data_IF_165377320442
#
_entry.id   IF_165377320442
#
_cell.length_a   1.000
_cell.length_b   1.000
_cell.length_c   1.000
_cell.angle_alpha   90.00
_cell.angle_beta   90.00
_cell.angle_gamma   90.00
#
_symmetry.space_group_name_H-M   'P 1'
#
loop_
_entity.id
_entity.type
_entity.pdbx_description
1 polymer ?
#
# COMPACT_ATOMS: atom_id res chain seq x y z
N UNK A 1 -23.11 -31.31 -73.19
CA UNK A 1 -22.93 -29.76 -73.26
C UNK A 1 -23.23 -29.11 -71.80
N UNK A 2 -21.81 -29.32 -71.16
CA UNK A 2 -22.01 -28.74 -69.39
C UNK A 2 -20.89 -27.86 -70.00
N UNK A 3 -21.33 -26.53 -69.46
CA UNK A 3 -20.43 -25.44 -69.79
C UNK A 3 -20.51 -24.50 -67.91
N UNK A 4 -19.03 -24.85 -68.02
CA UNK A 4 -18.57 -24.91 -66.56
C UNK A 4 -18.36 -22.78 -66.51
N UNK A 5 -18.99 -22.32 -65.35
CA UNK A 5 -19.17 -21.30 -65.15
C UNK A 5 -17.53 -20.63 -63.97
N UNK A 6 -16.66 -20.04 -64.60
CA UNK A 6 -15.20 -19.73 -63.73
C UNK A 6 -16.36 -18.43 -63.07
N UNK A 7 -16.31 -18.55 -61.46
CA UNK A 7 -16.19 -16.98 -61.23
C UNK A 7 -14.81 -16.74 -61.05
N UNK A 8 -14.56 -15.30 -61.31
CA UNK A 8 -13.44 -15.08 -61.12
C UNK A 8 -13.94 -13.88 -59.91
N UNK A 9 -13.37 -14.44 -58.78
CA UNK A 9 -12.54 -13.55 -57.50
C UNK A 9 -12.29 -12.64 -57.42
N UNK A 10 -12.48 -11.53 -57.79
CA UNK A 10 -11.26 -10.37 -57.92
C UNK A 10 -10.95 -10.00 -56.46
N UNK A 11 -9.89 -10.56 -56.05
CA UNK A 11 -9.24 -9.64 -54.70
C UNK A 11 -8.56 -8.39 -54.64
N UNK A 12 -9.29 -7.75 -53.96
CA UNK A 12 -8.78 -6.35 -53.70
C UNK A 12 -7.62 -6.20 -52.36
N UNK A 13 -6.22 -6.50 -53.10
CA UNK A 13 -5.22 -6.11 -52.29
C UNK A 13 -5.62 -4.80 -51.62
N UNK A 14 -5.66 -4.70 -50.74
CA UNK A 14 -5.64 -3.33 -49.93
C UNK A 14 -4.03 -3.36 -49.31
N UNK A 15 -3.70 -1.87 -50.25
CA UNK A 15 -2.22 -1.94 -50.07
C UNK A 15 -2.21 -0.66 -48.99
N UNK A 16 -1.62 -1.27 -47.64
CA UNK A 16 -1.95 -0.45 -46.79
C UNK A 16 -0.44 0.69 -47.15
N UNK A 17 -0.84 2.39 -47.01
CA UNK A 17 0.43 3.54 -47.50
C UNK A 17 1.30 3.05 -45.98
N UNK A 18 1.84 3.68 -46.31
CA UNK A 18 3.28 3.75 -45.58
C UNK A 18 3.87 4.55 -44.64
N UNK A 19 3.11 5.71 -44.91
CA UNK A 19 2.55 6.88 -43.78
C UNK A 19 1.34 6.52 -43.61
N UNK A 20 0.54 6.63 -42.16
CA UNK A 20 -0.86 6.64 -41.68
C UNK A 20 -1.04 7.52 -40.68
N UNK A 21 -1.67 8.22 -40.68
CA UNK A 21 -2.11 9.25 -39.52
C UNK A 21 -3.43 8.48 -39.10
N UNK A 22 -3.66 7.85 -38.04
CA UNK A 22 -5.25 7.45 -37.19
C UNK A 22 -5.82 8.65 -36.15
N UNK A 23 -6.53 9.40 -36.00
CA UNK A 23 -7.39 9.39 -34.95
C UNK A 23 -8.50 9.45 -34.26
N UNK A 24 -8.53 8.51 -33.14
CA UNK A 24 -9.62 8.25 -32.77
C UNK A 24 -9.81 8.67 -30.78
N UNK A 25 -11.28 9.14 -31.10
CA UNK A 25 -12.20 9.25 -32.32
C UNK A 25 -12.34 10.23 -32.71
N UNK A 26 -12.59 10.07 -34.25
CA UNK A 26 -12.26 11.03 -35.06
C UNK A 26 -13.29 12.33 -34.82
N UNK A 27 -14.87 11.83 -34.32
CA UNK A 27 -15.47 12.80 -33.22
C UNK A 27 -15.92 12.90 -31.60
N UNK A 28 -15.22 13.96 -31.49
CA UNK A 28 -14.81 14.62 -30.20
C UNK A 28 -16.86 15.28 -29.29
N UNK A 29 -17.04 14.55 -28.73
CA UNK A 29 -18.35 15.04 -28.21
C UNK A 29 -17.51 15.52 -26.59
N UNK A 30 -17.92 16.89 -26.69
CA UNK A 30 -17.52 17.84 -26.08
C UNK A 30 -18.07 17.78 -24.19
N UNK A 31 -17.08 17.43 -23.46
CA UNK A 31 -17.63 17.06 -21.94
C UNK A 31 -17.98 15.42 -21.59
N UNK A 32 -17.93 14.59 -22.95
CA UNK A 32 -18.27 13.48 -22.87
C UNK A 32 -17.23 12.36 -23.25
N UNK A 33 -16.59 12.91 -24.61
CA UNK A 33 -15.13 12.18 -24.79
C UNK A 33 -14.25 12.49 -24.14
N UNK A 34 -13.55 10.92 -23.34
CA UNK A 34 -12.75 10.89 -22.35
C UNK A 34 -11.52 10.74 -23.00
N UNK A 35 -11.03 10.60 -24.09
CA UNK A 35 -9.89 10.18 -24.78
C UNK A 35 -9.69 10.58 -26.16
N UNK A 36 -9.32 11.36 -26.49
CA UNK A 36 -8.43 11.47 -27.98
C UNK A 36 -7.17 11.22 -28.17
N UNK A 37 -6.52 10.34 -29.36
CA UNK A 37 -5.91 9.68 -29.53
C UNK A 37 -5.08 10.11 -31.26
N UNK A 38 -4.47 10.41 -31.46
CA UNK A 38 -3.71 10.87 -32.85
C UNK A 38 -2.60 10.30 -32.33
N UNK A 39 -2.21 8.90 -33.52
CA UNK A 39 -1.09 8.02 -33.54
C UNK A 39 -0.62 8.49 -35.45
N UNK A 40 0.58 8.46 -35.17
CA UNK A 40 1.55 8.30 -36.76
C UNK A 40 2.31 7.14 -36.77
N UNK A 41 1.76 6.36 -38.11
CA UNK A 41 2.83 4.99 -38.07
C UNK A 41 3.44 5.42 -39.13
N UNK A 42 4.88 5.10 -39.46
CA UNK A 42 5.49 4.85 -40.66
C UNK A 42 6.20 3.36 -40.77
N UNK A 43 5.74 2.39 -41.79
CA UNK A 43 6.45 1.25 -42.05
C UNK A 43 7.24 1.24 -42.84
N UNK A 44 8.52 0.77 -42.55
CA UNK A 44 9.78 1.01 -43.62
C UNK A 44 9.73 -0.05 -44.56
N UNK A 45 10.46 -0.05 -45.68
CA UNK A 45 10.40 -1.45 -46.79
C UNK A 45 9.07 -0.88 -47.83
N UNK A 46 7.99 -0.54 -47.43
CA UNK A 46 6.56 -0.48 -48.16
C UNK A 46 6.89 1.24 -49.34
N UNK A 47 7.80 1.99 -49.33
CA UNK A 47 8.14 2.89 -50.24
C UNK A 47 9.45 3.28 -50.59
N UNK A 48 9.53 3.11 -51.71
CA UNK A 48 11.28 3.26 -51.78
C UNK A 48 12.12 5.01 -51.72
N UNK A 49 10.57 5.89 -51.71
CA UNK A 49 11.18 6.84 -51.09
C UNK A 49 12.09 7.49 -50.00
N UNK A 50 11.72 6.83 -49.09
CA UNK A 50 12.36 6.49 -47.72
C UNK A 50 12.91 5.35 -47.22
N UNK A 51 14.31 4.99 -47.24
CA UNK A 51 15.22 4.03 -47.31
C UNK A 51 15.51 4.26 -45.34
N UNK A 52 15.79 5.19 -45.48
CA UNK A 52 15.97 5.21 -43.70
C UNK A 52 15.20 6.70 -43.29
N UNK A 53 14.45 6.46 -42.16
CA UNK A 53 13.90 7.41 -41.52
C UNK A 53 14.52 8.13 -40.37
N UNK A 54 14.66 8.94 -39.98
CA UNK A 54 15.22 10.07 -39.24
C UNK A 54 14.27 10.50 -38.00
N UNK A 55 12.88 10.75 -38.41
CA UNK A 55 12.01 11.79 -37.19
C UNK A 55 10.70 11.40 -38.12
N UNK A 56 9.64 11.39 -36.95
CA UNK A 56 8.46 11.55 -37.26
C UNK A 56 7.64 12.67 -36.52
N UNK A 57 7.31 13.64 -36.82
CA UNK A 57 6.75 14.68 -36.41
C UNK A 57 4.88 14.84 -36.16
N UNK A 58 4.51 14.85 -35.63
CA UNK A 58 3.36 15.31 -34.97
C UNK A 58 2.63 16.68 -34.90
N UNK A 59 1.95 17.44 -36.17
CA UNK A 59 1.85 19.19 -36.04
C UNK A 59 0.09 18.98 -35.68
N UNK A 60 -0.73 20.16 -35.36
CA UNK A 60 -1.88 20.09 -35.23
C UNK A 60 -2.57 21.74 -35.66
N UNK A 61 -3.21 22.33 -36.83
CA UNK A 61 -3.86 23.22 -37.09
C UNK A 61 -5.26 23.05 -36.39
N UNK A 62 -6.01 24.53 -35.40
CA UNK A 62 -7.65 24.54 -35.62
C UNK A 62 -7.90 24.65 -36.69
N UNK A 63 -7.62 25.19 -37.75
CA UNK A 63 -8.26 24.79 -39.30
C UNK A 63 -8.27 23.74 -40.28
N UNK A 64 -9.02 23.76 -40.75
CA UNK A 64 -9.56 22.67 -41.69
C UNK A 64 -9.92 23.36 -43.45
N UNK A 65 -8.57 24.62 -43.75
CA UNK A 65 -8.52 24.94 -44.60
C UNK A 65 -7.78 24.27 -45.43
N UNK A 66 -7.80 24.59 -47.34
CA UNK A 66 -6.88 24.12 -48.22
C UNK A 66 -5.12 24.13 -47.46
N UNK A 67 -4.87 25.32 -47.30
CA UNK A 67 -3.53 25.60 -45.82
C UNK A 67 -3.33 25.73 -45.17
N UNK A 68 -3.73 25.17 -43.78
CA UNK A 68 -3.42 25.31 -42.61
C UNK A 68 -2.41 25.68 -41.83
N UNK A 69 -2.33 26.53 -41.19
CA UNK A 69 -0.79 26.90 -40.46
C UNK A 69 -0.80 25.91 -39.20
N UNK A 70 0.25 24.84 -39.02
CA UNK A 70 0.31 23.97 -38.52
C UNK A 70 1.38 24.03 -37.17
N UNK A 71 1.30 23.99 -36.06
CA UNK A 71 2.04 24.03 -35.16
C UNK A 71 2.46 22.62 -34.63
N UNK A 72 3.90 23.00 -34.28
CA UNK A 72 4.17 21.88 -33.61
C UNK A 72 3.91 20.51 -32.70
N UNK A 73 3.20 19.74 -32.12
CA UNK A 73 2.86 19.15 -30.89
C UNK A 73 4.03 18.23 -30.52
N UNK A 74 4.54 17.00 -31.14
CA UNK A 74 5.74 16.31 -30.71
C UNK A 74 6.43 15.59 -31.85
N UNK A 75 7.88 15.37 -31.33
CA UNK A 75 8.68 14.48 -32.29
C UNK A 75 9.31 13.79 -31.69
N UNK A 76 9.55 12.82 -32.24
CA UNK A 76 10.32 11.46 -31.99
C UNK A 76 11.23 11.41 -33.11
N UNK A 77 12.71 11.25 -32.67
CA UNK A 77 14.49 11.25 -33.66
C UNK A 77 14.95 9.77 -32.78
N UNK A 78 15.59 9.09 -34.40
CA UNK A 78 16.14 8.58 -34.60
C UNK A 78 17.70 8.60 -33.55
N UNK A 79 17.94 9.38 -33.16
CA UNK A 79 19.29 9.80 -32.76
C UNK A 79 19.69 9.79 -31.21
N UNK A 80 18.48 10.26 -30.60
CA UNK A 80 18.22 10.17 -28.92
C UNK A 80 16.73 9.12 -28.59
N UNK A 81 16.10 8.79 -29.60
CA UNK A 81 14.96 7.71 -29.45
C UNK A 81 14.00 8.53 -28.71
N UNK A 82 14.00 9.64 -27.98
CA UNK A 82 13.53 10.51 -27.14
C UNK A 82 12.22 11.26 -27.81
N UNK A 83 10.93 11.82 -26.94
CA UNK A 83 10.16 12.35 -27.69
C UNK A 83 10.11 13.73 -26.94
N UNK A 84 10.24 14.72 -28.38
CA UNK A 84 10.31 15.97 -28.13
C UNK A 84 9.08 16.73 -28.22
N UNK A 85 8.94 17.84 -27.05
CA UNK A 85 6.74 17.69 -26.77
C UNK A 85 7.45 19.59 -27.03
N UNK A 86 6.81 20.07 -28.11
CA UNK A 86 6.55 21.46 -28.15
C UNK A 86 5.26 22.04 -28.05
N UNK A 87 3.95 21.04 -27.60
CA UNK A 87 3.18 21.73 -26.92
C UNK A 87 2.63 21.20 -25.60
N UNK A 88 2.09 21.80 -24.93
CA UNK A 88 1.69 21.11 -23.22
C UNK A 88 0.19 20.77 -23.29
N UNK A 89 -0.56 20.97 -24.67
CA UNK A 89 -1.82 20.95 -24.59
C UNK A 89 -2.49 19.23 -24.61
N UNK A 90 -1.42 18.28 -24.89
CA UNK A 90 -1.84 17.24 -24.98
C UNK A 90 -1.15 16.24 -23.33
N UNK A 91 -2.25 15.23 -22.68
CA UNK A 91 -1.61 14.66 -21.63
C UNK A 91 -0.30 13.84 -21.90
N UNK A 92 -0.06 13.16 -22.81
CA UNK A 92 0.79 12.35 -23.12
C UNK A 92 1.63 12.24 -24.31
N UNK A 93 2.46 11.76 -24.66
CA UNK A 93 3.49 11.12 -25.99
C UNK A 93 4.03 10.17 -25.47
N UNK A 94 3.49 8.98 -26.80
CA UNK A 94 4.64 7.94 -26.85
C UNK A 94 4.90 7.36 -27.91
N UNK A 95 6.16 6.55 -28.02
CA UNK A 95 6.25 6.37 -29.60
C UNK A 95 7.82 5.26 -29.51
N UNK A 96 8.55 5.19 -30.78
CA UNK A 96 9.46 4.71 -31.18
C UNK A 96 9.99 4.56 -32.73
N UNK A 97 11.35 4.75 -32.85
CA UNK A 97 11.54 4.62 -34.15
C UNK A 97 12.25 3.12 -34.43
N UNK A 98 11.96 2.58 -35.52
CA UNK A 98 12.41 1.58 -35.71
C UNK A 98 13.17 1.30 -37.02
N UNK A 99 14.28 1.01 -37.54
CA UNK A 99 14.83 1.12 -38.70
C UNK A 99 14.70 -0.06 -39.56
N UNK A 100 14.09 -1.16 -39.22
CA UNK A 100 13.43 -2.66 -40.07
C UNK A 100 12.11 -2.52 -40.10
N UNK A 101 11.41 -2.31 -39.39
CA UNK A 101 9.92 -2.32 -39.15
C UNK A 101 9.12 -1.66 -39.50
N UNK A 102 8.13 -1.00 -38.00
CA UNK A 102 6.84 0.05 -37.96
C UNK A 102 7.74 0.76 -36.79
N UNK A 103 7.96 2.30 -37.30
CA UNK A 103 7.99 3.33 -36.14
C UNK A 103 6.52 4.00 -36.18
N UNK A 104 6.51 4.54 -35.24
CA UNK A 104 5.58 5.50 -34.17
C UNK A 104 5.36 6.75 -33.71
N UNK A 105 5.06 7.28 -33.56
CA UNK A 105 4.88 8.43 -32.53
C UNK A 105 3.06 8.83 -32.13
N UNK A 106 2.65 8.71 -30.82
CA UNK A 106 1.26 8.90 -30.81
C UNK A 106 1.29 10.04 -29.64
N UNK A 107 0.37 10.86 -29.59
CA UNK A 107 -0.08 11.82 -28.28
C UNK A 107 -1.61 11.35 -28.31
N UNK A 108 -1.88 11.37 -27.24
CA UNK A 108 -3.27 11.37 -25.99
C UNK A 108 -3.81 12.47 -25.37
N UNK A 109 -4.84 13.21 -25.38
CA UNK A 109 -5.58 13.94 -24.88
C UNK A 109 -6.38 13.33 -24.20
N UNK A 110 -6.46 13.88 -22.35
CA UNK A 110 -7.59 13.77 -21.47
C UNK A 110 -8.53 14.86 -21.74
N UNK A 111 -9.71 14.26 -21.41
CA UNK A 111 -10.72 15.56 -21.64
C UNK A 111 -10.93 16.27 -23.01
N UNK A 112 -10.74 16.15 -23.89
CA UNK A 112 -10.69 17.33 -25.29
C UNK A 112 -11.54 17.67 -25.18
N UNK A 113 -11.08 18.89 -25.85
CA UNK A 113 -11.66 20.53 -25.99
C UNK A 113 -11.90 20.88 -26.83
N UNK A 114 -12.91 21.82 -27.43
CA UNK A 114 -12.91 22.68 -28.77
C UNK A 114 -11.62 23.30 -29.68
N UNK A 115 -10.33 23.33 -28.58
CA UNK A 115 -9.21 23.31 -28.81
C UNK A 115 -8.51 22.30 -29.92
N UNK A 116 -8.57 20.83 -29.42
CA UNK A 116 -8.35 19.97 -30.26
C UNK A 116 -9.04 19.82 -31.40
N UNK A 117 -9.77 19.68 -31.91
CA UNK A 117 -10.72 20.16 -33.44
C UNK A 117 -9.58 20.72 -34.28
N UNK A 118 -9.21 19.89 -35.56
CA UNK A 118 -8.77 20.94 -36.49
C UNK A 118 -8.26 20.28 -37.79
N UNK A 119 -6.98 19.79 -37.85
CA UNK A 119 -6.33 19.22 -39.16
C UNK A 119 -5.20 18.73 -38.16
N UNK A 120 -4.87 17.33 -38.11
CA UNK A 120 -3.53 16.92 -38.24
C UNK A 120 -2.78 16.33 -38.87
N UNK A 121 -1.45 16.89 -39.18
CA UNK A 121 -0.43 16.18 -40.19
C UNK A 121 0.69 15.67 -39.02
N UNK A 122 0.49 14.38 -40.10
CA UNK A 122 2.35 13.89 -39.49
C UNK A 122 2.56 13.67 -40.68
N UNK A 123 4.65 14.52 -40.51
CA UNK A 123 5.32 14.28 -41.35
C UNK A 123 6.72 13.25 -41.01
N UNK A 124 7.07 12.41 -41.85
CA UNK A 124 7.78 11.29 -41.91
C UNK A 124 9.29 11.86 -42.18
N UNK A 125 9.71 12.09 -42.37
CA UNK A 125 11.31 12.44 -42.25
C UNK A 125 12.28 11.79 -42.63
N UNK A 126 12.87 11.66 -43.73
CA UNK A 126 14.28 10.43 -43.85
C UNK A 126 15.14 10.98 -44.55
N UNK A 127 15.88 9.51 -45.77
CA UNK A 127 16.39 9.85 -47.13
C UNK A 127 16.18 9.04 -48.03
N UNK A 128 16.66 8.72 -49.39
CA UNK A 128 16.06 7.72 -49.90
C UNK A 128 17.42 6.89 -49.93
N UNK A 129 17.70 5.77 -51.17
CA UNK A 129 18.70 5.28 -51.52
C UNK A 129 20.07 6.16 -51.66
N UNK A 130 20.29 6.77 -52.39
CA UNK A 130 21.06 7.50 -52.88
C UNK A 130 21.49 9.13 -51.14
N UNK A 131 21.06 8.76 -50.40
CA UNK A 131 21.02 9.60 -49.53
C UNK A 131 20.54 11.29 -49.81
N UNK A 132 19.69 11.38 -50.66
CA UNK A 132 19.00 12.89 -50.80
C UNK A 132 17.45 12.72 -49.26
N UNK A 133 17.53 13.39 -48.79
CA UNK A 133 16.68 14.05 -47.65
C UNK A 133 15.09 13.92 -48.65
N UNK A 134 14.09 13.33 -47.74
CA UNK A 134 12.51 13.39 -48.28
C UNK A 134 11.66 13.17 -47.17
N UNK A 135 10.55 13.76 -47.53
CA UNK A 135 9.57 14.31 -46.30
C UNK A 135 7.79 13.54 -47.11
N UNK A 136 7.69 12.77 -46.20
CA UNK A 136 6.01 12.60 -46.73
C UNK A 136 5.40 13.10 -45.55
N UNK A 137 3.92 13.07 -45.97
CA UNK A 137 3.31 13.91 -45.36
C UNK A 137 1.68 13.56 -45.43
N UNK A 138 1.24 13.07 -44.23
CA UNK A 138 -0.48 13.14 -44.24
C UNK A 138 -1.54 13.48 -43.20
N UNK A 139 -2.25 13.43 -43.40
CA UNK A 139 -3.58 14.21 -42.30
C UNK A 139 -4.54 13.77 -42.40
N UNK A 140 -5.02 14.02 -41.28
CA UNK A 140 -6.66 13.50 -40.80
C UNK A 140 -6.94 14.66 -40.06
N UNK A 141 -8.27 14.88 -40.29
CA UNK A 141 -8.81 15.62 -39.37
C UNK A 141 -9.91 15.32 -38.26
N UNK A 142 -9.91 16.17 -37.00
CA UNK A 142 -11.02 15.89 -35.87
C UNK A 142 -12.01 17.01 -35.55
N UNK A 143 -13.13 16.11 -35.77
CA UNK A 143 -14.35 17.46 -35.78
C UNK A 143 -14.82 17.52 -33.77
N UNK A 144 -15.47 18.25 -33.77
CA UNK A 144 -16.10 18.74 -32.30
C UNK A 144 -17.17 18.85 -32.54
N UNK A 145 -18.20 18.56 -31.73
CA UNK A 145 -19.68 18.88 -31.65
C UNK A 145 -19.85 18.54 -30.07
N UNK A 146 -21.00 19.84 -29.86
CA UNK A 146 -21.99 19.92 -28.65
C UNK A 146 -22.12 18.09 -28.54
N UNK A 147 -22.50 18.10 -27.55
CA UNK A 147 -23.59 16.87 -27.05
C UNK A 147 -24.94 17.55 -27.60
N UNK A 148 -25.57 16.04 -27.95
CA UNK A 148 -27.29 16.44 -28.12
C UNK A 148 -27.97 16.19 -27.04
N UNK A 149 -29.02 16.92 -26.57
CA UNK A 149 -29.80 16.88 -25.37
C UNK A 149 -29.88 15.45 -24.99
N UNK A 150 -30.18 14.52 -25.93
CA UNK A 150 -30.15 12.90 -25.27
C UNK A 150 -28.98 12.39 -24.75
N UNK A 151 -27.61 12.97 -25.33
CA UNK A 151 -26.31 12.70 -24.25
C UNK A 151 -26.30 13.28 -23.08
N UNK A 152 -27.00 14.23 -22.60
CA UNK A 152 -27.05 14.86 -21.69
C UNK A 152 -28.15 14.01 -20.73
N UNK A 153 -28.89 13.84 -21.09
CA UNK A 153 -29.93 12.79 -20.59
C UNK A 153 -29.65 11.98 -19.91
N UNK A 154 -28.98 10.82 -21.20
CA UNK A 154 -28.24 9.49 -20.68
C UNK A 154 -27.33 9.74 -19.61
N UNK A 155 -26.17 11.10 -19.33
CA UNK A 155 -26.00 11.09 -18.80
C UNK A 155 -25.96 11.49 -17.24
N UNK A 156 -27.10 11.98 -16.85
CA UNK A 156 -27.74 12.31 -16.11
C UNK A 156 -28.31 11.07 -15.46
N UNK A 157 -28.89 10.56 -16.21
CA UNK A 157 -29.71 8.97 -15.45
C UNK A 157 -28.51 8.09 -14.98
N UNK A 158 -27.68 7.76 -15.79
CA UNK A 158 -26.33 7.38 -15.28
C UNK A 158 -25.98 7.65 -13.79
N UNK A 159 -25.68 9.11 -13.96
CA UNK A 159 -24.99 9.85 -12.73
C UNK A 159 -25.83 9.63 -12.07
N UNK A 160 -26.99 9.52 -11.78
CA UNK A 160 -28.59 9.23 -10.86
C UNK A 160 -28.68 7.69 -10.42
N UNK A 161 -28.07 6.52 -11.36
CA UNK A 161 -27.79 5.61 -10.65
C UNK A 161 -26.54 5.26 -9.86
N UNK A 162 -25.88 5.69 -10.50
CA UNK A 162 -24.67 5.76 -9.40
C UNK A 162 -25.10 6.52 -8.25
N UNK A 163 -25.58 7.54 -8.05
CA UNK A 163 -25.85 7.94 -6.17
C UNK A 163 -26.71 7.02 -5.55
N UNK A 164 -27.80 6.60 -6.36
CA UNK A 164 -28.14 5.52 -5.55
C UNK A 164 -27.60 4.36 -5.28
N UNK A 165 -26.70 3.68 -6.40
CA UNK A 165 -26.26 2.28 -5.94
C UNK A 165 -24.75 3.05 -5.03
N UNK A 166 -24.51 4.70 -4.60
CA UNK A 166 -23.32 5.22 -3.48
C UNK A 166 -23.91 4.61 -2.60
N UNK A 167 -25.26 5.52 -2.35
CA UNK A 167 -26.43 5.17 -1.19
C UNK A 167 -26.21 4.10 -0.55
N UNK A 168 -26.97 3.32 -1.36
CA UNK A 168 -26.90 2.08 -0.75
C UNK A 168 -25.22 1.23 -0.55
N UNK A 169 -24.58 1.05 -1.07
CA UNK A 169 -23.13 0.92 -0.33
C UNK A 169 -22.82 1.38 0.87
N UNK A 170 -23.27 2.76 0.72
CA UNK A 170 -22.86 3.46 2.33
C UNK A 170 -23.76 3.19 3.28
N UNK A 171 -25.16 2.36 3.01
CA UNK A 171 -25.91 2.11 4.45
C UNK A 171 -25.17 0.59 4.30
N UNK A 172 -25.12 -0.20 3.77
CA UNK A 172 -24.74 -1.42 4.00
C UNK A 172 -23.59 -1.26 4.81
N UNK A 173 -22.76 -0.84 4.21
CA UNK A 173 -21.24 -0.35 5.57
C UNK A 173 -21.55 0.18 6.60
N UNK A 174 -22.65 1.09 6.92
CA UNK A 174 -22.54 1.62 8.20
C UNK A 174 -23.32 0.29 8.68
N UNK A 175 -23.97 -0.82 8.44
CA UNK A 175 -24.69 -2.09 9.23
C UNK A 175 -23.19 -2.53 9.91
N UNK A 176 -22.07 -2.82 8.86
CA UNK A 176 -21.26 -3.71 9.14
C UNK A 176 -20.00 -3.22 10.30
N UNK A 177 -20.16 -1.86 10.06
CA UNK A 177 -19.42 -0.97 11.26
C UNK A 177 -20.30 -1.12 12.24
N UNK A 178 -21.76 -0.81 12.44
CA UNK A 178 -22.26 -1.02 13.50
C UNK A 178 -21.83 -2.70 14.34
N UNK A 179 -22.11 -3.48 13.79
CA UNK A 179 -21.56 -4.74 14.13
C UNK A 179 -20.48 -4.84 14.78
N UNK A 180 -19.37 -4.56 13.38
CA UNK A 180 -17.89 -4.79 14.29
C UNK A 180 -17.61 -4.12 15.68
N UNK A 181 -18.21 -2.74 15.63
CA UNK A 181 -18.39 -1.89 16.96
C UNK A 181 -18.88 -2.73 18.19
N UNK A 182 -20.12 -3.20 17.75
CA UNK A 182 -21.11 -4.39 18.76
C UNK A 182 -20.00 -5.53 19.26
N UNK A 183 -19.48 -5.98 18.18
CA UNK A 183 -18.43 -7.17 18.59
C UNK A 183 -16.97 -6.96 19.53
N UNK A 184 -16.57 -5.78 18.92
CA UNK A 184 -15.61 -5.36 19.76
C UNK A 184 -15.38 -4.69 21.18
N UNK A 185 -17.03 -4.33 21.55
CA UNK A 185 -17.49 -3.79 22.88
C UNK A 185 -17.94 -5.14 23.69
N UNK A 186 -18.18 -5.99 23.04
CA UNK A 186 -18.63 -7.41 23.62
C UNK A 186 -17.10 -8.03 24.21
N UNK A 187 -16.22 -8.31 22.99
CA UNK A 187 -14.90 -9.17 23.51
C UNK A 187 -14.39 -8.03 24.55
N UNK A 188 -14.07 -6.89 24.27
CA UNK A 188 -13.57 -5.95 25.59
C UNK A 188 -14.01 -6.22 27.03
N UNK A 189 -15.37 -6.00 26.96
CA UNK A 189 -16.37 -6.55 28.34
C UNK A 189 -16.22 -7.26 28.78
N UNK A 190 -16.21 -8.77 27.77
CA UNK A 190 -15.67 -10.68 28.29
C UNK A 190 -13.83 -10.19 29.09
N UNK A 191 -13.22 -9.69 27.88
CA UNK A 191 -11.68 -9.52 28.17
C UNK A 191 -11.61 -8.74 29.51
N UNK A 192 -11.88 -8.06 29.52
CA UNK A 192 -12.34 -6.98 31.11
C UNK A 192 -12.32 -7.92 32.45
N UNK A 193 -13.54 -8.96 32.38
CA UNK A 193 -13.81 -9.99 32.93
C UNK A 193 -13.28 -10.89 33.05
N UNK A 194 -12.50 -11.18 32.49
CA UNK A 194 -11.09 -12.45 32.92
C UNK A 194 -9.86 -11.60 32.99
N UNK A 195 -9.45 -10.47 32.62
CA UNK A 195 -8.43 -9.42 33.38
C UNK A 195 -8.56 -9.58 34.93
N UNK A 196 -9.86 -8.97 35.17
CA UNK A 196 -10.22 -8.64 36.83
C UNK A 196 -10.41 -10.10 37.63
N UNK A 197 -10.88 -11.31 36.88
CA UNK A 197 -10.82 -12.14 38.17
C UNK A 197 -9.59 -13.25 37.83
N UNK A 198 -8.53 -12.93 36.49
CA UNK A 198 -7.33 -13.50 37.07
C UNK A 198 -5.85 -12.87 37.86
N UNK A 199 -6.42 -11.27 37.72
CA UNK A 199 -5.13 -10.51 38.25
C UNK A 199 -6.11 -8.92 39.73
N UNK A 200 -5.62 -9.00 40.14
CA UNK A 200 -5.34 -7.89 41.20
C UNK A 200 -4.74 -7.00 40.21
N UNK A 201 -5.09 -5.51 40.39
CA UNK A 201 -4.47 -4.55 39.31
C UNK A 201 -3.94 -3.62 40.22
N UNK A 202 -2.97 -2.91 39.91
CA UNK A 202 -1.71 -1.42 40.56
C UNK A 202 -2.53 -0.40 39.84
N UNK A 203 -1.97 0.85 40.82
CA UNK A 203 -2.63 2.37 40.30
C UNK A 203 -2.19 2.21 38.94
N UNK A 204 -1.88 3.20 38.35
CA UNK A 204 -1.48 3.50 37.28
C UNK A 204 -0.14 4.54 37.67
N UNK A 205 1.23 3.73 37.34
CA UNK A 205 2.60 4.45 37.18
C UNK A 205 3.24 4.16 36.01
N UNK A 206 3.75 5.57 35.65
CA UNK A 206 4.25 6.15 34.10
C UNK A 206 3.63 5.57 33.03
N UNK A 207 2.40 5.80 32.98
CA UNK A 207 1.31 5.54 31.89
C UNK A 207 1.12 3.71 31.93
N UNK A 208 1.76 3.32 32.85
CA UNK A 208 1.52 1.40 32.50
C UNK A 208 0.83 1.00 33.64
N UNK A 209 -0.13 0.18 33.86
CA UNK A 209 -0.79 -0.53 34.97
C UNK A 209 -0.08 -1.88 35.05
N UNK A 210 -0.19 -2.77 36.33
CA UNK A 210 0.86 -3.65 37.01
C UNK A 210 -0.43 -4.82 37.07
N UNK A 211 -0.49 -5.72 37.13
CA UNK A 211 -1.32 -7.08 36.92
C UNK A 211 -0.87 -7.99 37.62
N UNK A 212 -0.90 -8.25 39.15
CA UNK A 212 -0.25 -9.13 40.12
C UNK A 212 -1.09 -11.01 39.64
N UNK A 213 -1.03 -11.67 39.24
CA UNK A 213 -1.81 -12.99 39.21
C UNK A 213 -2.17 -13.14 40.11
N UNK A 214 -3.76 -14.20 40.51
CA UNK A 214 -4.26 -15.07 41.71
C UNK A 214 -4.43 -16.00 40.81
N UNK A 215 -4.36 -16.82 42.52
CA UNK A 215 -4.40 -18.06 42.48
C UNK A 215 -3.44 -18.87 41.71
N UNK A 216 -2.63 -19.24 41.17
CA UNK A 216 -1.91 -20.08 39.92
C UNK A 216 -0.69 -20.62 41.04
N UNK A 217 -0.97 -22.75 40.26
CA UNK A 217 -0.67 -23.37 41.07
C UNK A 217 0.66 -23.78 40.29
N UNK A 218 1.18 -23.04 39.49
CA UNK A 218 2.70 -23.38 38.49
C UNK A 218 2.81 -21.52 37.79
N UNK A 219 4.17 -21.81 37.71
CA UNK A 219 4.52 -20.85 36.74
C UNK A 219 5.27 -21.11 35.80
N UNK A 220 5.59 -21.04 34.54
CA UNK A 220 6.64 -20.75 34.06
C UNK A 220 6.59 -19.76 32.52
N UNK A 221 7.75 -18.87 32.48
CA UNK A 221 8.07 -17.69 31.72
C UNK A 221 6.97 -18.16 30.12
N UNK A 222 6.82 -18.75 29.86
CA UNK A 222 6.01 -18.90 28.64
C UNK A 222 4.17 -19.09 28.97
N UNK A 223 4.42 -19.49 30.03
CA UNK A 223 2.85 -19.16 29.93
C UNK A 223 2.70 -18.15 30.79
N UNK A 224 3.13 -17.56 31.63
CA UNK A 224 3.45 -15.71 32.35
C UNK A 224 3.04 -15.01 31.47
N UNK A 225 4.22 -14.89 30.57
CA UNK A 225 4.55 -13.95 29.11
C UNK A 225 3.09 -14.11 28.15
N UNK A 226 2.73 -15.31 27.57
CA UNK A 226 1.38 -15.49 26.84
C UNK A 226 0.32 -14.87 27.84
N UNK A 227 0.09 -15.39 29.04
CA UNK A 227 -0.92 -14.58 29.93
C UNK A 227 -1.25 -12.99 30.04
N UNK A 228 0.31 -12.34 30.08
CA UNK A 228 0.42 -11.24 29.89
C UNK A 228 -0.26 -10.56 28.33
N UNK A 229 0.57 -11.18 27.90
CA UNK A 229 0.36 -11.11 26.01
C UNK A 229 -1.37 -11.21 25.81
N UNK A 230 -2.05 -11.81 26.18
CA UNK A 230 -3.65 -11.96 25.80
C UNK A 230 -3.89 -10.51 26.00
N UNK A 231 -3.65 -9.78 27.18
CA UNK A 231 -3.95 -8.97 27.17
C UNK A 231 -3.22 -7.17 26.98
N UNK A 232 -2.18 -7.43 26.35
CA UNK A 232 -1.72 -6.57 25.22
C UNK A 232 0.15 -5.84 26.02
N UNK A 233 0.09 -6.95 27.07
CA UNK A 233 1.44 -6.74 28.41
C UNK A 233 2.00 -7.93 27.77
N UNK A 234 3.30 -7.45 28.50
CA UNK A 234 3.71 -9.48 28.87
C UNK A 234 4.69 -8.64 30.69
N UNK A 235 5.54 -10.23 30.97
CA UNK A 235 6.16 -9.64 32.36
C UNK A 235 6.85 -8.77 32.52
N UNK A 236 6.55 -8.08 33.54
CA UNK A 236 6.91 -6.65 34.30
C UNK A 236 8.44 -6.93 33.78
N UNK A 237 8.95 -5.61 33.59
CA UNK A 237 10.20 -5.58 33.15
C UNK A 237 10.61 -4.02 34.13
N UNK A 238 11.73 -4.03 35.29
CA UNK A 238 12.06 -2.89 36.40
C UNK A 238 12.96 -2.07 35.62
N UNK A 239 12.70 -1.30 34.93
CA UNK A 239 13.31 -0.34 34.72
C UNK A 239 14.41 1.16 35.44
N UNK A 240 13.61 1.29 36.48
CA UNK A 240 14.07 1.90 37.37
C UNK A 240 13.39 1.71 39.23
N UNK A 241 14.78 2.07 39.95
CA UNK A 241 14.32 2.00 41.49
C UNK A 241 12.92 2.85 41.94
N UNK A 242 11.82 3.73 41.32
CA UNK A 242 10.76 3.85 41.70
C UNK A 242 10.07 2.99 41.30
N UNK A 243 9.87 2.75 40.09
CA UNK A 243 9.29 1.25 39.51
C UNK A 243 9.36 0.28 40.86
N UNK A 244 10.86 -0.13 40.88
CA UNK A 244 10.72 -1.40 41.92
C UNK A 244 10.11 -1.34 42.96
N UNK A 245 10.06 0.48 43.83
CA UNK A 245 8.91 0.45 45.18
C UNK A 245 7.88 0.30 44.90
N UNK A 246 7.15 0.96 43.62
CA UNK A 246 6.01 0.69 43.24
C UNK A 246 5.89 -0.47 43.56
N UNK A 247 5.85 -1.23 42.42
CA UNK A 247 5.48 -2.80 42.31
C UNK A 247 6.09 -3.96 43.84
N UNK A 248 6.98 -3.49 44.50
CA UNK A 248 7.17 -3.98 45.84
C UNK A 248 5.98 -3.77 46.67
N UNK A 249 5.96 -2.17 47.11
CA UNK A 249 4.46 -1.86 48.28
C UNK A 249 3.23 -2.50 47.28
N UNK A 250 2.93 -2.20 46.10
CA UNK A 250 1.82 -3.06 45.16
C UNK A 250 1.65 -4.60 45.91
N UNK A 251 2.78 -5.40 45.90
CA UNK A 251 2.81 -6.79 45.90
C UNK A 251 2.33 -7.39 47.30
N UNK A 252 3.51 -6.07 48.29
CA UNK A 252 2.90 -6.03 49.86
C UNK A 252 1.75 -5.88 50.12
N UNK A 253 0.79 -5.30 49.58
CA UNK A 253 -0.44 -4.94 49.80
C UNK A 253 -1.70 -6.01 49.10
N UNK A 254 -0.97 -6.44 47.97
CA UNK A 254 -2.12 -6.97 47.12
C UNK A 254 -1.70 -8.27 47.47
N UNK A 255 -0.97 -9.01 47.73
CA UNK A 255 -0.28 -10.51 48.04
C UNK A 255 -1.44 -11.05 49.45
N UNK A 256 -1.78 -12.56 49.00
CA UNK A 256 -2.37 -13.01 49.60
C UNK A 256 -1.76 -14.63 50.13
N UNK A 257 -1.15 -14.86 49.58
CA UNK A 257 -0.64 -16.18 49.72
C UNK A 257 0.85 -16.40 49.01
N UNK A 258 1.23 -15.80 48.12
CA UNK A 258 2.42 -15.55 47.47
C UNK A 258 3.96 -15.68 47.93
N UNK A 259 5.12 -16.79 48.57
CA UNK A 259 6.30 -16.98 48.45
C UNK A 259 7.55 -16.26 47.58
N UNK A 260 6.86 -16.12 45.93
CA UNK A 260 7.65 -15.54 45.15
C UNK A 260 6.95 -15.23 43.81
N UNK A 261 6.93 -13.78 43.59
CA UNK A 261 6.33 -12.91 42.98
C UNK A 261 7.57 -12.92 41.42
N UNK A 262 7.16 -14.08 40.25
CA UNK A 262 8.24 -13.72 38.98
C UNK A 262 8.26 -12.26 38.15
N UNK A 263 9.40 -11.84 37.69
CA UNK A 263 9.42 -10.78 36.49
C UNK A 263 9.60 -11.18 35.41
N UNK A 264 10.05 -10.45 34.49
CA UNK A 264 10.73 -10.56 33.56
C UNK A 264 11.88 -10.39 32.50
N UNK A 265 12.75 -10.60 33.98
CA UNK A 265 14.38 -10.52 34.20
C UNK A 265 14.72 -11.93 34.41
N UNK A 266 15.67 -12.27 33.06
CA UNK A 266 16.23 -13.57 33.21
C UNK A 266 18.02 -13.36 32.72
N UNK A 267 18.64 -14.35 33.23
CA UNK A 267 20.12 -14.73 32.79
C UNK A 267 20.20 -15.88 32.18
N UNK A 268 18.95 -16.72 31.60
CA UNK A 268 19.16 -18.03 31.39
C UNK A 268 20.49 -18.10 29.79
N UNK A 269 20.34 -16.96 29.74
CA UNK A 269 21.67 -17.18 28.21
C UNK A 269 22.79 -17.44 28.37
N UNK A 270 23.47 -16.54 29.74
CA UNK A 270 24.91 -16.26 30.20
C UNK A 270 24.33 -15.92 32.20
N UNK A 271 24.91 -17.08 32.59
CA UNK A 271 25.48 -16.68 34.11
C UNK A 271 25.58 -15.30 34.58
N UNK A 272 25.02 -14.62 35.41
CA UNK A 272 25.78 -13.19 35.82
C UNK A 272 25.06 -12.20 34.84
N UNK A 273 24.78 -12.19 33.68
CA UNK A 273 24.55 -11.63 33.05
C UNK A 273 22.77 -11.60 32.64
N UNK A 274 21.93 -10.82 33.29
CA UNK A 274 20.42 -10.45 33.44
C UNK A 274 19.89 -9.83 32.65
N UNK A 275 19.09 -9.67 31.87
CA UNK A 275 18.39 -9.56 30.59
C UNK A 275 17.27 -9.40 31.10
N UNK A 276 16.32 -8.38 30.31
CA UNK A 276 14.55 -7.83 30.61
C UNK A 276 14.27 -8.67 29.26
N UNK A 277 13.35 -10.07 29.34
CA UNK A 277 13.00 -10.80 28.58
C UNK A 277 12.36 -10.58 27.48
N UNK A 278 11.27 -9.11 27.05
CA UNK A 278 10.74 -8.63 26.06
C UNK A 278 11.35 -7.52 25.58
N UNK A 279 11.87 -6.44 26.32
CA UNK A 279 12.96 -5.43 25.48
C UNK A 279 14.36 -5.92 25.23
N UNK A 280 14.63 -7.14 25.76
CA UNK A 280 16.06 -7.76 25.17
C UNK A 280 17.36 -6.38 26.02
N UNK A 281 16.74 -5.25 26.64
CA UNK A 281 18.26 -4.92 27.32
C UNK A 281 18.21 -5.22 28.57
N UNK A 282 19.54 -4.90 28.95
CA UNK A 282 20.53 -5.26 30.35
C UNK A 282 19.77 -4.65 31.31
N UNK A 283 19.61 -5.70 32.28
CA UNK A 283 19.08 -5.47 33.64
C UNK A 283 20.08 -4.26 34.28
N UNK A 284 19.30 -2.78 34.43
CA UNK A 284 20.39 -1.94 35.07
C UNK A 284 19.80 -2.03 36.75
N UNK A 285 18.22 -2.46 37.17
CA UNK A 285 17.78 -2.18 38.40
C UNK A 285 17.94 -4.03 38.94
N UNK A 286 18.73 -3.87 40.12
CA UNK A 286 19.51 -5.46 40.67
C UNK A 286 18.46 -5.63 41.82
N UNK A 287 17.94 -4.56 42.58
CA UNK A 287 17.62 -4.34 43.91
C UNK A 287 17.72 -6.22 44.80
N UNK A 288 18.40 -6.78 44.70
CA UNK A 288 18.75 -8.05 45.19
C UNK A 288 18.50 -7.96 47.13
N UNK A 289 17.58 -9.40 47.42
CA UNK A 289 17.96 -9.38 48.69
C UNK A 289 19.48 -9.69 49.29
N UNK A 290 19.16 -9.40 50.50
CA UNK A 290 20.72 -9.67 51.03
C UNK A 290 21.61 -11.26 50.89
N UNK A 291 22.28 -11.22 50.09
CA UNK A 291 22.99 -12.38 49.57
C UNK A 291 22.67 -13.35 48.35
N UNK A 292 21.39 -12.09 47.58
CA UNK A 292 21.20 -12.68 46.40
C UNK A 292 21.90 -11.85 44.73
N UNK A 293 22.41 -12.42 43.92
CA UNK A 293 21.59 -14.19 43.55
C UNK A 293 22.73 -15.03 43.72
N UNK A 294 22.09 -15.96 44.36
CA UNK A 294 22.93 -17.10 45.04
C UNK A 294 22.79 -18.62 44.81
N UNK A 295 22.09 -18.71 43.73
CA UNK A 295 21.53 -20.17 43.08
C UNK A 295 22.62 -20.52 41.99
N UNK A 296 23.54 -19.49 41.39
CA UNK A 296 23.82 -19.32 40.01
C UNK A 296 22.90 -20.21 38.55
N UNK A 297 23.62 -20.75 37.75
CA UNK A 297 22.84 -22.01 36.60
C UNK A 297 21.37 -22.81 37.54
N UNK A 298 21.39 -23.25 38.31
CA UNK A 298 20.06 -23.75 38.67
C UNK A 298 18.52 -22.79 39.04
N UNK A 299 19.21 -21.05 38.82
CA UNK A 299 18.13 -20.06 39.10
C UNK A 299 17.97 -18.76 38.35
N UNK A 300 17.54 -19.59 36.91
CA UNK A 300 17.98 -17.94 35.79
C UNK A 300 16.55 -17.75 35.51
N UNK A 301 15.90 -16.87 36.44
CA UNK A 301 14.95 -16.09 36.70
C UNK A 301 14.35 -15.33 37.66
N UNK A 302 14.17 -14.10 37.42
CA UNK A 302 13.99 -13.21 38.64
C UNK A 302 12.98 -12.93 39.15
N UNK A 303 12.73 -12.72 40.47
CA UNK A 303 11.37 -12.48 41.30
C UNK A 303 11.67 -12.01 42.77
N UNK A 304 10.38 -11.35 43.38
CA UNK A 304 10.47 -10.71 44.52
C UNK A 304 10.01 -11.98 45.06
N UNK A 305 10.86 -12.23 46.47
CA UNK A 305 10.73 -13.27 47.27
C UNK A 305 10.59 -12.69 48.62
N UNK A 306 9.26 -13.07 48.82
CA UNK A 306 8.89 -12.59 50.62
C UNK A 306 9.89 -13.04 51.69
N UNK A 307 10.82 -14.09 51.63
CA UNK A 307 12.10 -14.34 52.20
C UNK A 307 12.98 -13.10 52.68
N UNK A 308 13.07 -12.53 51.19
CA UNK A 308 14.31 -11.32 51.15
C UNK A 308 13.39 -10.02 51.95
N UNK A 309 11.85 -10.03 52.10
CA UNK A 309 11.54 -8.86 52.67
C UNK A 309 10.95 -8.02 51.00
N UNK A 310 10.92 -8.87 50.20
CA UNK A 310 9.67 -8.28 49.08
C UNK A 310 11.21 -7.99 47.81
N UNK A 311 12.87 -7.93 48.42
CA UNK A 311 13.81 -8.00 47.77
C UNK A 311 13.89 -8.84 46.18
N UNK A 312 14.55 -9.00 44.99
CA UNK A 312 14.69 -9.42 44.29
C UNK A 312 15.50 -11.00 44.53
N UNK A 313 15.12 -11.89 43.91
CA UNK A 313 15.77 -12.97 44.07
C UNK A 313 16.03 -13.76 42.63
N UNK A 314 17.24 -14.40 42.45
CA UNK A 314 17.00 -15.33 41.41
C UNK A 314 16.20 -16.79 41.93
N UNK A 315 16.01 -17.32 41.10
CA UNK A 315 14.81 -18.34 41.72
C UNK A 315 14.64 -19.36 40.19
N UNK A 316 14.23 -20.58 40.42
CA UNK A 316 13.84 -21.47 39.45
C UNK A 316 12.87 -20.95 38.87
N UNK A 317 13.02 -20.99 36.97
CA UNK A 317 11.96 -20.66 36.03
C UNK A 317 10.78 -21.37 35.81
N UNK A 318 10.60 -22.51 36.49
CA UNK A 318 9.87 -23.24 36.50
C UNK A 318 9.57 -23.89 38.01
N UNK A 319 8.09 -23.39 38.41
CA UNK A 319 7.68 -23.45 39.75
C UNK A 319 6.42 -24.15 39.60
N UNK A 320 6.41 -25.36 40.48
CA UNK A 320 5.21 -25.97 40.80
C UNK A 320 4.46 -25.49 42.20
N UNK A 321 3.37 -25.09 42.36
CA UNK A 321 3.35 -24.93 43.74
C UNK A 321 1.76 -25.11 44.38
N UNK A 322 1.50 -26.68 44.61
CA UNK A 322 0.32 -26.90 45.22
C UNK A 322 -0.78 -26.08 46.12
N UNK A 323 -0.06 -25.03 46.65
CA UNK A 323 0.39 -23.92 48.00
C UNK A 323 -0.30 -22.68 47.46
N UNK A 324 -0.30 -22.99 45.95
CA UNK A 324 -0.45 -21.14 45.16
C UNK A 324 0.49 -20.30 45.40
N UNK A 325 1.30 -20.63 46.49
CA UNK A 325 2.87 -19.80 46.69
C UNK A 325 3.10 -18.90 45.31
N UNK A 326 3.21 -19.56 44.50
CA UNK A 326 3.88 -19.14 43.14
C UNK A 326 2.94 -17.48 42.61
N UNK A 327 3.56 -16.26 42.15
CA UNK A 327 2.87 -15.67 41.21
C UNK A 327 3.82 -14.80 40.29
N UNK A 328 3.33 -14.00 39.21
CA UNK A 328 3.71 -13.61 38.57
C UNK A 328 2.92 -12.03 38.15
N UNK A 329 3.73 -11.15 38.18
CA UNK A 329 3.22 -9.95 37.58
C UNK A 329 3.77 -9.47 35.95
N UNK A 330 2.32 -8.80 35.35
CA UNK A 330 2.18 -8.60 34.29
C UNK A 330 2.61 -6.84 34.02
N UNK A 331 2.92 -5.99 33.15
CA UNK A 331 2.61 -5.03 32.62
C UNK A 331 1.93 -4.38 31.41
N UNK A 332 0.75 -3.90 31.44
CA UNK A 332 0.38 -3.44 30.24
C UNK A 332 0.85 -1.85 30.40
N UNK A 333 0.52 -1.67 29.17
CA UNK A 333 0.20 0.43 28.93
C UNK A 333 -1.67 0.29 29.39
N UNK A 334 -1.35 1.52 29.41
CA UNK A 334 -2.31 1.98 29.96
C UNK A 334 -3.77 2.56 28.86
N UNK A 335 -3.04 2.63 27.33
CA UNK A 335 -4.25 2.86 26.54
C UNK A 335 -4.70 1.18 26.10
N UNK A 336 -4.29 0.32 26.34
CA UNK A 336 -4.56 -0.96 26.19
C UNK A 336 -5.36 -1.33 27.21
N UNK A 337 -5.96 -0.97 28.38
CA UNK A 337 -6.54 -0.93 29.46
C UNK A 337 -8.01 -0.07 29.42
N UNK A 338 -7.92 0.78 28.37
CA UNK A 338 -9.04 1.84 28.71
C UNK A 338 -10.00 1.99 27.30
N UNK A 339 -9.55 0.87 26.52
CA UNK A 339 -10.08 1.08 25.09
C UNK A 339 -11.14 0.42 25.04
#
# INVERSE_FOLDING_TARGET
MNMNIWAFVSFFVVTRAALQIEVNPAKVQLGVTKDLQVRCTFTAGKIPTITRLFYLLISHSNATTEEPDFQYLALINLFDGQINVFSQEFTSANGYINTRGESFIAVVWKDPKSTTAGAYRCDANGVDFIGRPRTLSETATVEAASPGVDVFLKEMANLTSHLAHLERTVSEFREQTANLRLFQDTMKSRLALVLKSMFDESEVFMGRRYYLSKDVTSFAPSTGGAACAMFGGYLAEIESNDEFQFLREFIIVSNRNMSVVMTGATDANEEGHWILSQSRADLEVFNWAEGEPDEGTHANCQGFSRDGDWYMADTSCVKHSPANDVGYICEIPESMTNG
#
